data_IF_179001593364
#
_entry.id   IF_179001593364
#
_cell.length_a   1.000
_cell.length_b   1.000
_cell.length_c   1.000
_cell.angle_alpha   90.00
_cell.angle_beta   90.00
_cell.angle_gamma   90.00
#
_symmetry.space_group_name_H-M   'P 1'
#
loop_
_entity.id
_entity.type
_entity.pdbx_description
1 polymer ?
#
# COMPACT_ATOMS: atom_id res chain seq x y z
N UNK A 1 -21.31 -8.42 36.03
CA UNK A 1 -22.79 -8.07 35.38
C UNK A 1 -22.96 -6.86 35.46
N UNK A 2 -22.60 -6.09 34.23
CA UNK A 2 -23.08 -5.83 32.99
C UNK A 2 -24.60 -4.98 33.11
N UNK A 3 -24.40 -3.79 32.56
CA UNK A 3 -24.26 -3.32 31.51
C UNK A 3 -24.33 -2.11 31.60
N UNK A 4 -23.84 -1.01 31.72
CA UNK A 4 -23.14 1.02 31.06
C UNK A 4 -24.45 0.65 30.03
N UNK A 5 -25.27 1.82 29.83
CA UNK A 5 -26.07 1.67 28.24
C UNK A 5 -25.22 2.95 27.70
N UNK A 6 -23.64 2.72 26.82
CA UNK A 6 -23.96 3.44 25.31
C UNK A 6 -24.72 3.33 24.83
N UNK A 7 -25.52 4.66 24.65
CA UNK A 7 -26.73 5.39 23.47
C UNK A 7 -26.59 6.67 23.55
N UNK A 8 -25.29 7.07 22.68
CA UNK A 8 -25.82 7.25 21.35
C UNK A 8 -27.28 8.42 21.31
N UNK A 9 -26.63 9.55 20.17
CA UNK A 9 -27.03 10.93 20.19
C UNK A 9 -27.00 12.13 21.34
N UNK A 10 -26.73 12.63 21.01
CA UNK A 10 -26.33 14.49 21.75
C UNK A 10 -27.17 14.84 20.58
N UNK A 11 -28.62 15.32 21.02
CA UNK A 11 -29.71 15.57 20.11
C UNK A 11 -29.94 16.97 20.47
N UNK A 12 -28.58 17.74 20.03
CA UNK A 12 -28.51 19.89 20.02
C UNK A 12 -27.36 20.03 19.06
N UNK A 13 -27.89 20.83 17.75
CA UNK A 13 -26.95 20.92 16.63
C UNK A 13 -25.71 21.68 17.48
N UNK A 14 -25.58 22.12 18.35
CA UNK A 14 -24.24 23.11 19.18
C UNK A 14 -23.04 22.34 19.39
N UNK A 15 -22.92 20.69 19.08
CA UNK A 15 -21.72 20.19 19.09
C UNK A 15 -21.62 19.67 17.61
N UNK A 16 -20.73 20.08 16.69
CA UNK A 16 -19.54 19.83 15.56
C UNK A 16 -19.01 18.28 16.22
N UNK A 17 -19.11 17.05 15.83
CA UNK A 17 -18.03 15.84 15.78
C UNK A 17 -17.14 16.26 15.02
N UNK A 18 -16.07 16.11 15.58
CA UNK A 18 -14.83 16.60 15.15
C UNK A 18 -14.84 15.79 14.59
N UNK A 19 -13.94 15.53 13.04
CA UNK A 19 -13.78 14.37 12.38
C UNK A 19 -12.37 13.85 12.65
N UNK A 20 -11.76 12.29 12.43
CA UNK A 20 -10.12 12.79 12.46
C UNK A 20 -9.85 12.75 10.87
N UNK A 21 -8.30 12.86 10.67
CA UNK A 21 -8.27 13.22 9.81
C UNK A 21 -9.10 14.37 8.69
N UNK A 22 -9.40 15.35 9.20
CA UNK A 22 -10.26 16.06 8.72
C UNK A 22 -10.94 17.31 9.52
N UNK A 23 -11.47 18.50 9.07
CA UNK A 23 -11.26 19.50 9.41
C UNK A 23 -13.10 19.63 8.77
N UNK A 24 -13.74 20.92 9.94
CA UNK A 24 -15.21 21.41 9.34
C UNK A 24 -14.94 23.20 9.36
N UNK A 25 -16.04 23.39 8.36
CA UNK A 25 -16.36 24.81 8.51
C UNK A 25 -17.62 25.10 8.13
N UNK A 26 -18.09 26.09 9.02
CA UNK A 26 -19.86 26.72 9.27
C UNK A 26 -19.92 27.55 8.02
N UNK A 27 -20.86 26.93 7.17
CA UNK A 27 -20.93 27.48 6.17
C UNK A 27 -22.62 28.22 5.96
N UNK A 28 -22.98 28.36 6.98
CA UNK A 28 -24.95 28.57 7.03
C UNK A 28 -25.17 30.01 6.55
N UNK A 29 -25.99 30.21 5.60
CA UNK A 29 -26.25 31.17 5.22
C UNK A 29 -26.64 32.51 5.91
N UNK A 30 -25.99 33.72 5.59
CA UNK A 30 -26.73 34.86 6.47
C UNK A 30 -27.92 35.30 6.33
N UNK A 31 -28.40 35.06 7.56
CA UNK A 31 -29.29 35.51 8.00
C UNK A 31 -30.84 34.26 8.07
N UNK A 32 -30.34 32.69 7.78
CA UNK A 32 -31.39 31.69 8.18
C UNK A 32 -30.76 30.87 9.59
N UNK A 33 -32.02 30.50 10.01
CA UNK A 33 -32.34 29.91 11.41
C UNK A 33 -31.63 28.66 10.94
N UNK A 34 -30.88 28.21 10.29
CA UNK A 34 -30.16 26.66 9.55
C UNK A 34 -29.00 26.95 9.62
N UNK A 35 -28.21 25.55 10.57
CA UNK A 35 -26.96 25.48 10.74
C UNK A 35 -26.21 24.49 9.75
N UNK A 36 -25.50 24.95 8.96
CA UNK A 36 -25.39 24.30 7.72
C UNK A 36 -23.36 24.01 7.56
N UNK A 37 -22.87 22.66 8.06
CA UNK A 37 -21.46 22.35 8.19
C UNK A 37 -20.91 21.41 6.88
N UNK A 38 -19.62 22.50 6.32
CA UNK A 38 -18.64 21.72 5.28
C UNK A 38 -17.74 20.81 5.82
N UNK A 39 -17.41 19.29 5.95
CA UNK A 39 -16.76 18.81 5.68
C UNK A 39 -15.38 18.74 5.12
N UNK A 40 -14.55 18.69 5.08
CA UNK A 40 -13.15 18.71 4.33
C UNK A 40 -11.85 17.81 4.94
N UNK A 41 -11.68 16.16 4.09
CA UNK A 41 -10.40 15.60 4.85
C UNK A 41 -9.23 16.18 4.45
N UNK A 42 -8.11 15.89 5.22
CA UNK A 42 -6.55 16.27 5.40
C UNK A 42 -6.24 15.78 3.83
N UNK A 43 -5.41 15.85 3.58
CA UNK A 43 -4.40 15.51 2.44
C UNK A 43 -4.01 14.01 2.26
N UNK A 44 -4.82 13.38 1.32
CA UNK A 44 -3.93 11.88 1.32
C UNK A 44 -5.42 11.06 1.76
N UNK A 45 -6.27 11.88 2.51
CA UNK A 45 -7.66 11.41 3.24
C UNK A 45 -8.89 11.07 2.23
N UNK A 46 -10.03 10.47 1.78
CA UNK A 46 -11.03 10.52 0.93
C UNK A 46 -12.43 11.21 1.54
N UNK A 47 -13.20 12.03 1.59
CA UNK A 47 -14.42 11.81 1.73
C UNK A 47 -15.11 10.70 2.16
N UNK A 48 -15.78 10.03 2.93
CA UNK A 48 -17.18 8.75 2.52
C UNK A 48 -18.14 9.54 3.61
N UNK A 49 -19.12 10.06 2.77
CA UNK A 49 -20.61 10.41 3.37
C UNK A 49 -20.93 11.65 2.35
N UNK A 50 -21.87 12.49 3.08
CA UNK A 50 -22.40 13.92 2.65
C UNK A 50 -21.22 14.68 3.33
N UNK A 51 -20.77 15.79 2.02
CA UNK A 51 -19.91 16.91 2.50
C UNK A 51 -20.53 17.90 3.08
N UNK A 52 -22.28 18.22 2.99
CA UNK A 52 -22.28 18.76 3.80
C UNK A 52 -23.95 18.36 4.30
N UNK A 53 -23.60 18.45 5.66
CA UNK A 53 -24.91 18.26 6.49
C UNK A 53 -25.74 19.65 7.17
N UNK A 54 -26.62 19.27 7.32
CA UNK A 54 -27.37 20.45 7.39
C UNK A 54 -28.58 20.34 8.99
N UNK A 55 -28.11 21.15 10.27
CA UNK A 55 -29.61 20.89 10.98
C UNK A 55 -30.72 21.50 10.79
N UNK A 56 -31.47 20.71 11.05
CA UNK A 56 -33.20 21.49 11.35
C UNK A 56 -33.80 20.60 12.20
N UNK A 57 -34.67 21.73 12.97
CA UNK A 57 -35.35 20.87 14.11
C UNK A 57 -34.55 20.11 14.98
N UNK A 58 -32.87 20.40 15.62
CA UNK A 58 -32.36 19.84 16.28
C UNK A 58 -31.80 18.00 15.79
N UNK A 59 -31.87 18.20 14.55
CA UNK A 59 -31.50 17.10 13.69
C UNK A 59 -30.59 17.82 12.43
N UNK A 60 -29.62 16.86 12.93
CA UNK A 60 -28.93 16.68 11.48
C UNK A 60 -29.72 16.03 9.96
N UNK A 61 -29.19 16.21 8.75
CA UNK A 61 -29.75 16.06 7.82
C UNK A 61 -29.44 15.09 7.44
N UNK A 62 -27.71 14.11 7.58
CA UNK A 62 -27.39 13.09 7.73
C UNK A 62 -26.40 12.88 8.56
N UNK A 63 -25.51 11.80 8.73
CA UNK A 63 -24.81 11.47 9.32
C UNK A 63 -23.50 11.98 9.19
N UNK A 64 -22.47 11.83 10.23
CA UNK A 64 -21.27 12.95 10.33
C UNK A 64 -20.40 11.96 9.16
N UNK A 65 -19.46 12.79 7.83
CA UNK A 65 -18.85 11.69 7.42
C UNK A 65 -17.75 11.65 7.98
N UNK A 66 -16.63 10.40 7.47
CA UNK A 66 -15.61 9.67 7.68
C UNK A 66 -14.30 9.98 6.37
N UNK A 67 -13.35 10.28 7.00
CA UNK A 67 -12.23 10.73 6.49
C UNK A 67 -11.20 9.32 5.97
N UNK A 68 -11.36 8.57 5.08
CA UNK A 68 -11.08 7.05 5.12
C UNK A 68 -9.50 7.29 4.03
N UNK A 69 -8.45 6.61 5.12
CA UNK A 69 -6.85 6.75 4.62
C UNK A 69 -6.97 6.48 2.69
N UNK A 70 -5.77 6.46 2.22
CA UNK A 70 -5.31 6.57 0.76
C UNK A 70 -4.15 6.33 0.88
N UNK A 71 -4.27 4.95 0.73
CA UNK A 71 -2.66 4.49 0.48
C UNK A 71 -2.28 4.68 -1.00
N UNK A 72 -1.19 4.78 -1.46
CA UNK A 72 -0.65 5.06 -2.97
C UNK A 72 -0.17 3.36 -3.52
N UNK A 73 -0.72 3.58 -4.48
CA UNK A 73 0.28 2.29 -5.85
C UNK A 73 1.09 1.71 -4.49
N UNK A 74 1.11 0.16 -4.00
CA UNK A 74 2.78 -0.47 -3.75
C UNK A 74 3.51 -0.38 -4.62
N UNK A 75 5.00 -0.01 -4.69
CA UNK A 75 6.09 -0.30 -5.21
C UNK A 75 6.45 -2.08 -5.02
N UNK A 76 6.38 -2.39 -6.41
CA UNK A 76 6.76 -4.05 -6.26
C UNK A 76 8.12 -4.55 -7.55
N UNK A 77 8.65 -4.88 -7.64
CA UNK A 77 9.76 -5.15 -8.43
C UNK A 77 9.49 -6.32 -8.66
N UNK A 78 9.44 -6.95 -10.46
CA UNK A 78 9.54 -8.17 -10.68
C UNK A 78 7.68 -8.65 -10.50
N UNK A 79 6.88 -7.69 -10.46
CA UNK A 79 5.47 -8.22 -10.01
C UNK A 79 4.00 -6.90 -10.23
N UNK A 80 3.13 -7.56 -10.09
CA UNK A 80 2.07 -6.79 -10.32
C UNK A 80 0.90 -7.01 -9.29
N UNK A 81 -0.38 -6.00 -9.37
CA UNK A 81 -1.34 -6.23 -8.25
C UNK A 81 -2.58 -6.41 -9.24
N UNK A 82 -3.88 -7.46 -8.20
CA UNK A 82 -4.68 -7.65 -8.68
C UNK A 82 -5.38 -6.35 -9.53
N UNK A 83 -5.41 -4.98 -8.35
CA UNK A 83 -6.07 -4.34 -9.16
C UNK A 83 -5.37 -3.30 -9.31
N UNK A 84 -5.27 -3.21 -10.52
CA UNK A 84 -4.15 -1.94 -10.83
C UNK A 84 -4.37 -0.23 -10.72
N UNK A 85 -4.36 0.02 -10.01
CA UNK A 85 -5.00 1.08 -9.18
C UNK A 85 -3.56 2.58 -8.68
N UNK A 86 -3.63 3.83 -9.08
CA UNK A 86 -2.66 4.69 -8.47
C UNK A 86 -2.91 4.75 -6.82
N UNK A 87 -4.09 4.51 -6.48
CA UNK A 87 -5.08 4.99 -5.22
C UNK A 87 -5.43 3.78 -4.61
N UNK A 88 -5.77 3.74 -3.41
CA UNK A 88 -6.46 2.67 -2.46
C UNK A 88 -7.04 3.26 -1.37
N UNK A 89 -8.57 3.04 -1.19
CA UNK A 89 -8.52 3.37 0.42
C UNK A 89 -8.84 2.37 1.04
N UNK A 90 -8.71 3.05 2.54
CA UNK A 90 -8.62 1.88 3.61
C UNK A 90 -9.57 0.99 3.63
N UNK A 91 -8.95 0.03 4.26
CA UNK A 91 -9.47 -1.81 3.94
C UNK A 91 -9.61 -2.28 2.33
N UNK A 92 -9.39 -1.35 1.86
CA UNK A 92 -9.07 -2.05 -0.03
C UNK A 92 -7.78 -2.98 -0.18
N UNK A 93 -8.20 -4.18 -0.45
CA UNK A 93 -7.05 -5.49 -0.63
C UNK A 93 -7.05 -5.95 -1.42
N UNK A 94 -5.41 -5.41 -2.08
CA UNK A 94 -4.71 -6.59 -3.28
C UNK A 94 -4.12 -7.17 -3.09
N UNK A 95 -4.14 -8.33 -4.43
CA UNK A 95 -2.70 -9.40 -4.06
C UNK A 95 -1.63 -9.41 -5.18
N UNK A 96 -0.35 -9.50 -4.62
CA UNK A 96 0.46 -9.51 -5.01
C UNK A 96 1.47 -10.11 -6.20
N UNK A 97 1.67 -10.29 -7.05
CA UNK A 97 1.84 -11.60 -8.19
C UNK A 97 3.26 -11.03 -8.93
N UNK A 98 3.91 -12.11 -8.68
CA UNK A 98 5.37 -12.04 -9.30
C UNK A 98 5.45 -12.31 -10.41
N UNK A 99 6.26 -11.76 -11.16
CA UNK A 99 7.11 -11.96 -12.84
C UNK A 99 7.27 -13.56 -12.94
N UNK A 100 7.21 -14.14 -14.36
CA UNK A 100 7.79 -15.52 -14.03
C UNK A 100 9.10 -15.72 -13.63
N UNK A 101 9.51 -16.73 -12.82
CA UNK A 101 10.78 -16.99 -12.28
C UNK A 101 11.22 -16.55 -10.94
N UNK A 102 10.03 -15.24 -10.00
CA UNK A 102 10.28 -14.75 -9.31
C UNK A 102 8.82 -15.71 -8.01
N UNK A 103 9.13 -15.84 -6.66
CA UNK A 103 8.08 -15.97 -5.42
C UNK A 103 7.90 -14.90 -5.51
N UNK A 104 6.55 -15.13 -4.21
CA UNK A 104 6.31 -14.04 -3.65
C UNK A 104 6.76 -14.17 -1.86
N UNK A 105 7.57 -13.70 -1.45
CA UNK A 105 8.51 -13.55 0.31
C UNK A 105 7.82 -12.56 1.06
N UNK A 106 7.08 -13.22 1.68
CA UNK A 106 6.01 -12.40 2.94
C UNK A 106 4.23 -12.89 2.30
N UNK A 107 3.29 -11.75 2.84
CA UNK A 107 2.25 -11.98 2.68
C UNK A 107 1.58 -11.84 0.97
N UNK A 108 1.05 -12.31 0.44
CA UNK A 108 0.92 -12.11 -0.88
C UNK A 108 -0.48 -11.25 -1.13
N UNK A 109 -1.04 -11.00 0.04
CA UNK A 109 -2.66 -10.23 -0.12
C UNK A 109 -1.90 -9.17 0.87
N UNK A 110 -2.12 -7.84 0.55
CA UNK A 110 -1.86 -6.41 1.53
C UNK A 110 -3.07 -5.86 1.56
N UNK A 111 -3.29 -5.20 2.81
CA UNK A 111 -4.88 -4.32 2.69
C UNK A 111 -4.54 -2.80 3.18
N UNK A 112 -4.97 -1.88 2.57
CA UNK A 112 -4.25 -0.71 2.77
C UNK A 112 -4.86 -0.24 4.28
N UNK A 113 -4.04 0.01 4.83
CA UNK A 113 -4.40 0.80 6.51
C UNK A 113 -4.58 2.33 6.61
N UNK A 114 -5.67 2.18 7.70
CA UNK A 114 -6.01 3.94 8.40
C UNK A 114 -4.45 4.60 8.16
N UNK A 115 -3.34 4.29 8.55
CA UNK A 115 -2.50 5.35 8.36
C UNK A 115 -1.82 5.47 6.93
N UNK A 116 -2.44 5.35 5.92
CA UNK A 116 -1.91 5.14 4.97
C UNK A 116 -0.78 3.87 4.29
N UNK A 117 -0.48 3.13 4.81
CA UNK A 117 0.40 2.05 4.39
C UNK A 117 0.12 1.02 4.28
N UNK A 118 0.49 0.47 3.80
CA UNK A 118 0.26 -1.28 3.52
C UNK A 118 0.59 -2.02 5.05
N UNK A 119 -0.36 -3.03 4.79
CA UNK A 119 -0.99 -3.97 6.00
C UNK A 119 -1.21 -5.66 5.24
N UNK A 120 -0.34 -7.05 5.55
CA UNK A 120 1.22 -6.68 6.01
C UNK A 120 2.17 -5.95 5.31
N UNK A 121 3.14 -5.40 5.45
CA UNK A 121 4.11 -4.48 4.89
C UNK A 121 4.35 -5.40 3.09
N UNK A 122 4.83 -4.31 2.07
CA UNK A 122 4.47 -4.71 0.76
C UNK A 122 5.44 -6.19 0.41
N UNK A 123 4.94 -7.28 0.25
CA UNK A 123 5.85 -8.32 0.13
C UNK A 123 7.05 -8.04 -1.25
N UNK A 124 7.98 -8.67 -1.19
CA UNK A 124 8.87 -8.41 -1.89
C UNK A 124 8.80 -10.30 -3.07
N UNK A 125 8.94 -9.58 -4.58
CA UNK A 125 9.37 -10.83 -5.33
C UNK A 125 10.67 -10.71 -5.15
N UNK A 126 10.85 -12.28 -5.12
CA UNK A 126 12.71 -12.92 -5.06
C UNK A 126 12.60 -14.20 -6.31
N UNK A 127 13.79 -13.92 -6.60
CA UNK A 127 13.90 -15.25 -7.46
C UNK A 127 13.94 -16.67 -7.24
N UNK A 128 13.14 -17.62 -7.88
CA UNK A 128 12.96 -19.12 -7.44
C UNK A 128 14.43 -19.52 -7.86
N UNK A 129 14.93 -20.11 -6.89
CA UNK A 129 16.87 -20.68 -7.14
C UNK A 129 16.07 -22.03 -7.84
N UNK A 130 16.54 -22.38 -8.65
CA UNK A 130 16.03 -23.49 -9.80
C UNK A 130 16.65 -24.66 -9.03
N UNK A 131 15.91 -25.93 -8.67
CA UNK A 131 16.33 -26.65 -7.89
C UNK A 131 16.99 -27.80 -8.58
N UNK A 132 18.46 -28.10 -7.84
CA UNK A 132 19.48 -28.47 -8.79
C UNK A 132 21.04 -27.70 -8.71
N UNK A 133 20.86 -26.71 -8.12
CA UNK A 133 21.76 -25.61 -8.32
C UNK A 133 23.20 -25.53 -6.82
N UNK A 134 23.00 -26.25 -6.00
CA UNK A 134 23.28 -26.65 -5.17
C UNK A 134 24.28 -27.93 -5.53
N UNK A 135 24.10 -29.01 -6.50
CA UNK A 135 25.48 -30.15 -6.81
C UNK A 135 25.78 -29.39 -7.88
N UNK A 136 26.13 -28.18 -8.36
CA UNK A 136 26.98 -27.43 -9.14
C UNK A 136 28.46 -26.86 -8.69
N UNK A 137 28.54 -26.99 -7.61
CA UNK A 137 30.25 -26.44 -7.04
C UNK A 137 30.94 -27.37 -7.93
N UNK A 138 30.97 -27.73 -9.30
CA UNK A 138 32.39 -28.07 -9.80
C UNK A 138 32.12 -27.48 -11.30
N UNK A 139 33.28 -26.59 -11.21
CA UNK A 139 34.15 -25.21 -11.97
C UNK A 139 33.07 -25.40 -13.83
N UNK A 140 31.96 -24.85 -13.86
CA UNK A 140 31.65 -24.58 -15.24
C UNK A 140 30.34 -24.15 -15.53
N UNK A 141 29.59 -24.63 -14.75
CA UNK A 141 27.99 -24.72 -15.08
C UNK A 141 27.41 -23.54 -13.95
N UNK A 142 28.03 -22.71 -13.44
CA UNK A 142 27.91 -21.73 -12.19
C UNK A 142 26.75 -20.47 -12.79
N UNK A 143 26.91 -20.56 -14.19
CA UNK A 143 26.23 -19.65 -15.15
C UNK A 143 24.87 -20.00 -15.22
N UNK A 144 24.13 -21.22 -14.60
CA UNK A 144 22.82 -21.21 -15.27
C UNK A 144 22.07 -21.47 -14.14
N UNK A 145 22.69 -20.33 -12.57
CA UNK A 145 22.42 -20.80 -11.03
C UNK A 145 21.99 -19.53 -10.31
N UNK A 146 22.17 -18.34 -11.31
CA UNK A 146 22.47 -17.02 -11.25
C UNK A 146 21.52 -16.50 -11.24
N UNK A 147 20.57 -15.80 -9.93
CA UNK A 147 19.52 -14.89 -10.39
C UNK A 147 18.93 -13.69 -10.79
N UNK A 148 19.46 -13.59 -11.46
CA UNK A 148 19.38 -12.38 -12.41
C UNK A 148 20.19 -12.50 -13.97
N UNK A 149 19.47 -11.71 -14.97
CA UNK A 149 20.29 -11.30 -15.95
C UNK A 149 21.96 -10.90 -16.02
N UNK A 150 21.72 -10.03 -15.04
CA UNK A 150 22.79 -9.33 -14.50
C UNK A 150 24.08 -9.96 -13.79
N UNK A 151 23.58 -10.81 -13.28
CA UNK A 151 24.30 -11.59 -12.62
C UNK A 151 24.82 -12.72 -13.45
N UNK A 152 24.49 -13.36 -14.40
CA UNK A 152 25.03 -13.86 -15.55
C UNK A 152 25.62 -13.76 -16.40
N UNK A 153 25.28 -11.75 -16.56
CA UNK A 153 26.48 -11.20 -17.35
C UNK A 153 27.78 -10.45 -16.02
N UNK A 154 27.52 -10.06 -15.27
CA UNK A 154 28.54 -10.17 -14.11
C UNK A 154 29.41 -11.64 -14.06
N UNK A 155 29.23 -12.72 -13.80
CA UNK A 155 29.85 -13.79 -13.70
C UNK A 155 30.24 -14.42 -15.21
N UNK A 156 29.54 -13.87 -16.37
CA UNK A 156 30.70 -13.95 -17.77
C UNK A 156 31.22 -13.25 -17.88
N UNK A 157 31.35 -11.79 -17.23
CA UNK A 157 33.11 -11.12 -17.20
C UNK A 157 33.83 -11.65 -16.16
N UNK A 158 33.14 -12.09 -15.40
CA UNK A 158 34.43 -12.67 -14.38
C UNK A 158 35.40 -13.41 -14.79
N UNK A 159 34.55 -14.59 -15.24
CA UNK A 159 34.84 -15.98 -15.65
C UNK A 159 35.53 -15.88 -17.35
N UNK A 160 35.36 -14.43 -18.35
CA UNK A 160 36.34 -13.65 -19.73
C UNK A 160 37.35 -13.40 -18.57
N UNK A 161 37.94 -12.60 -17.88
CA UNK A 161 38.59 -12.31 -17.51
C UNK A 161 39.96 -13.71 -16.25
N UNK A 162 39.28 -14.55 -15.77
CA UNK A 162 39.91 -15.65 -15.45
C UNK A 162 40.94 -16.22 -16.54
N UNK A 163 40.08 -16.37 -17.92
CA UNK A 163 40.75 -16.91 -18.70
C UNK A 163 41.37 -16.31 -19.37
N UNK A 164 41.55 -14.95 -19.51
CA UNK A 164 42.23 -13.85 -19.41
C UNK A 164 43.61 -13.91 -18.86
N UNK A 165 43.95 -14.02 -17.94
CA UNK A 165 44.67 -14.01 -16.52
C UNK A 165 45.16 -15.66 -16.66
N UNK A 166 44.85 -17.10 -16.93
CA UNK A 166 45.26 -18.19 -17.54
C UNK A 166 46.61 -17.88 -18.65
N UNK A 167 45.45 -17.05 -19.54
CA UNK A 167 46.52 -17.36 -20.88
C UNK A 167 47.93 -16.22 -20.66
N UNK A 168 47.36 -15.28 -19.89
CA UNK A 168 48.98 -14.25 -19.65
C UNK A 168 49.93 -15.08 -19.23
N UNK A 169 49.71 -16.20 -18.13
CA UNK A 169 50.43 -16.93 -17.01
C UNK A 169 51.25 -17.76 -18.11
N UNK A 170 50.20 -18.31 -19.13
CA UNK A 170 51.20 -19.42 -19.71
C UNK A 170 52.32 -18.81 -20.86
N UNK A 171 52.22 -17.46 -20.84
CA UNK A 171 53.13 -16.31 -21.52
C UNK A 171 54.68 -15.95 -21.00
N UNK A 172 54.67 -16.50 -19.57
CA UNK A 172 55.54 -15.52 -18.78
C UNK A 172 56.32 -17.11 -18.49
#
# INVERSE_FOLDING_TARGET
HSLLPFSFAIQDCDMFPSIAHGSYEDVSPIFSFTTVVQYKCDEGYVLVGEEKITCRNSHWSSLVPQCKAMCLKPEIKDGTVSLDKNQYVESETVTVHCDSGYSVVGSPSISCSENRTWYPEVPKCEWEVLSGCEQVLAGRKLMQCLPSPEDVKMALEVYKLSLEIERLELQT
#
